data_IF_953833519057
#
_entry.id   IF_953833519057
#
_cell.length_a   1.000
_cell.length_b   1.000
_cell.length_c   1.000
_cell.angle_alpha   90.00
_cell.angle_beta   90.00
_cell.angle_gamma   90.00
#
_symmetry.space_group_name_H-M   'P 1'
#
loop_
_entity.id
_entity.type
_entity.pdbx_description
1 polymer ?
#
# COMPACT_ATOMS: atom_id res chain seq x y z
N UNK A 1 49.66 37.63 43.94
CA UNK A 1 48.75 38.16 45.31
C UNK A 1 47.37 38.30 44.84
N UNK A 2 46.85 36.98 45.21
CA UNK A 2 44.78 37.02 45.13
C UNK A 2 43.83 37.29 43.62
N UNK A 3 43.16 36.52 43.72
CA UNK A 3 42.41 35.24 43.99
C UNK A 3 41.55 34.70 43.69
N UNK A 4 41.14 33.42 42.95
CA UNK A 4 40.15 32.66 42.96
C UNK A 4 39.17 33.23 42.03
N UNK A 5 37.74 31.82 41.69
CA UNK A 5 38.33 30.22 41.44
C UNK A 5 36.81 29.99 40.29
N UNK A 6 37.29 28.71 39.75
CA UNK A 6 36.83 28.26 38.72
C UNK A 6 37.04 26.38 39.41
N UNK A 7 36.08 25.36 39.83
CA UNK A 7 36.29 24.14 40.24
C UNK A 7 35.16 23.41 39.39
N UNK A 8 35.09 22.08 39.27
CA UNK A 8 36.44 21.18 38.41
C UNK A 8 35.58 20.24 37.98
N UNK A 9 36.30 19.27 37.24
CA UNK A 9 35.65 17.76 36.30
C UNK A 9 35.60 16.63 37.11
N UNK A 10 35.23 15.75 37.06
CA UNK A 10 35.75 14.10 36.78
C UNK A 10 35.09 12.70 37.31
N UNK A 11 34.73 12.12 36.45
CA UNK A 11 34.14 10.69 36.27
C UNK A 11 34.92 9.49 36.93
N UNK A 12 33.95 8.36 37.18
CA UNK A 12 34.33 7.31 37.01
C UNK A 12 33.29 5.81 36.81
N UNK A 13 33.39 5.17 36.42
CA UNK A 13 32.84 3.50 35.71
C UNK A 13 33.55 3.04 36.89
N UNK A 14 32.82 1.61 37.43
CA UNK A 14 32.96 0.05 37.60
C UNK A 14 32.14 -0.88 37.64
N UNK A 15 32.41 -2.10 37.47
CA UNK A 15 32.29 -3.23 37.30
C UNK A 15 31.94 -3.97 38.64
N UNK A 16 30.99 -5.04 39.19
CA UNK A 16 30.93 -6.32 39.09
C UNK A 16 29.84 -7.38 38.98
N UNK A 17 30.16 -8.21 39.67
CA UNK A 17 29.38 -9.79 39.04
C UNK A 17 28.97 -10.72 39.93
N UNK A 18 27.85 -11.33 40.11
CA UNK A 18 27.58 -12.72 40.45
C UNK A 18 26.63 -12.91 41.53
N UNK A 19 25.24 -12.99 41.71
CA UNK A 19 24.61 -14.77 41.76
C UNK A 19 24.53 -15.31 43.52
N UNK A 20 23.46 -15.47 44.02
CA UNK A 20 22.40 -16.59 45.18
C UNK A 20 21.79 -15.39 45.95
N UNK A 21 20.42 -15.91 46.35
CA UNK A 21 19.97 -17.16 46.47
C UNK A 21 18.45 -16.87 47.43
N UNK A 22 17.57 -17.59 47.62
CA UNK A 22 16.16 -18.12 48.60
C UNK A 22 16.55 -17.78 49.76
N UNK A 23 15.72 -16.60 51.07
CA UNK A 23 14.47 -17.09 50.69
C UNK A 23 14.07 -15.89 51.84
N UNK A 24 12.58 -15.50 51.57
CA UNK A 24 11.18 -15.90 52.86
C UNK A 24 10.30 -15.22 52.37
N UNK A 25 9.15 -16.42 52.69
CA UNK A 25 7.82 -14.89 53.02
C UNK A 25 7.48 -14.92 53.49
N UNK A 26 6.75 -13.52 53.29
CA UNK A 26 5.82 -12.83 53.76
C UNK A 26 4.27 -13.26 52.99
N UNK A 27 3.32 -13.32 53.95
CA UNK A 27 2.25 -14.05 54.15
C UNK A 27 1.37 -12.78 54.40
N UNK A 28 0.78 -11.75 53.46
CA UNK A 28 0.08 -10.77 54.19
C UNK A 28 -1.90 -11.24 53.39
N UNK A 29 -2.25 -11.72 54.32
CA UNK A 29 -3.68 -12.42 54.46
C UNK A 29 -4.49 -10.67 54.12
N UNK A 30 -4.93 -10.51 53.34
CA UNK A 30 -5.85 -9.33 53.36
C UNK A 30 -6.77 -9.75 53.12
N UNK A 31 -8.34 -9.60 53.70
CA UNK A 31 -9.66 -10.24 53.83
C UNK A 31 -10.19 -9.69 52.53
N UNK A 32 -10.92 -10.64 51.71
CA UNK A 32 -11.37 -10.28 50.14
C UNK A 32 -12.75 -9.22 50.68
N UNK A 33 -12.18 -8.07 49.12
CA UNK A 33 -13.68 -7.80 48.95
C UNK A 33 -13.59 -7.77 47.72
N UNK A 34 -14.79 -8.74 47.27
CA UNK A 34 -14.85 -9.02 46.03
C UNK A 34 -14.64 -7.83 45.16
N UNK A 35 -13.83 -7.64 44.33
CA UNK A 35 -14.17 -7.24 42.70
C UNK A 35 -13.85 -8.40 41.80
N UNK A 36 -14.47 -8.91 41.35
CA UNK A 36 -14.16 -9.79 40.24
C UNK A 36 -14.16 -8.95 38.87
N UNK A 37 -12.50 -8.70 38.40
CA UNK A 37 -12.26 -8.39 37.41
C UNK A 37 -12.53 -9.09 36.55
N UNK A 38 -14.11 -8.68 36.00
CA UNK A 38 -14.30 -9.25 34.92
C UNK A 38 -13.63 -8.70 33.72
N UNK A 39 -12.07 -9.41 33.30
CA UNK A 39 -11.63 -9.12 32.56
C UNK A 39 -13.05 -9.93 31.31
N UNK A 40 -13.22 -8.86 30.69
CA UNK A 40 -14.22 -9.44 29.68
C UNK A 40 -12.95 -9.62 28.71
N UNK A 41 -12.71 -10.97 28.74
CA UNK A 41 -12.35 -11.22 27.14
C UNK A 41 -12.99 -10.50 25.97
N UNK A 42 -12.28 -9.78 25.37
CA UNK A 42 -13.02 -8.91 24.15
C UNK A 42 -12.90 -9.69 23.13
N UNK A 43 -14.43 -10.37 22.86
CA UNK A 43 -14.41 -11.43 22.03
C UNK A 43 -13.81 -11.13 20.23
N UNK A 44 -12.57 -10.80 19.83
CA UNK A 44 -12.45 -9.92 18.98
C UNK A 44 -13.65 -10.77 17.22
N UNK A 45 -14.87 -9.78 16.75
CA UNK A 45 -14.82 -10.30 15.76
C UNK A 45 -13.82 -10.61 14.50
N UNK A 46 -14.49 -12.00 14.03
CA UNK A 46 -13.87 -12.60 13.43
C UNK A 46 -14.34 -12.33 11.36
N UNK A 47 -13.36 -12.25 10.61
CA UNK A 47 -14.18 -11.93 9.13
C UNK A 47 -14.86 -13.27 8.92
N UNK A 48 -14.73 -14.29 9.39
CA UNK A 48 -15.88 -15.56 9.32
C UNK A 48 -17.35 -15.52 9.89
N UNK A 49 -16.88 -15.12 10.91
CA UNK A 49 -18.16 -13.86 11.76
C UNK A 49 -19.32 -13.48 11.11
N UNK A 50 -18.39 -12.34 9.86
CA UNK A 50 -19.26 -11.49 9.61
C UNK A 50 -19.57 -11.60 7.93
N UNK A 51 -19.21 -12.42 7.18
CA UNK A 51 -19.32 -13.17 5.79
C UNK A 51 -20.60 -13.51 5.71
N UNK A 52 -21.25 -12.75 4.48
CA UNK A 52 -22.56 -13.00 4.08
C UNK A 52 -23.45 -12.45 5.01
N UNK A 53 -23.21 -12.05 5.78
CA UNK A 53 -23.98 -10.72 6.79
C UNK A 53 -25.08 -9.79 5.76
N UNK A 54 -26.10 -9.12 6.13
CA UNK A 54 -26.49 -7.98 5.30
C UNK A 54 -25.80 -6.69 5.92
N UNK A 55 -25.66 -5.55 4.51
CA UNK A 55 -24.76 -4.27 4.89
C UNK A 55 -24.87 -3.35 6.21
N UNK A 56 -26.22 -3.79 6.82
CA UNK A 56 -26.62 -2.81 8.13
C UNK A 56 -26.67 -3.87 9.53
N UNK A 57 -26.04 -5.34 8.78
CA UNK A 57 -25.44 -6.23 10.45
C UNK A 57 -24.71 -5.06 11.17
N UNK A 58 -25.65 -5.52 12.56
CA UNK A 58 -24.70 -4.86 14.01
C UNK A 58 -23.17 -5.66 14.21
N UNK A 59 -23.15 -6.72 13.64
CA UNK A 59 -22.06 -7.58 14.24
C UNK A 59 -20.85 -7.32 12.90
N UNK A 60 -21.23 -6.75 11.53
CA UNK A 60 -20.59 -6.22 10.34
C UNK A 60 -19.93 -5.09 10.87
N UNK A 61 -20.84 -3.92 11.50
CA UNK A 61 -20.77 -2.53 11.88
C UNK A 61 -19.23 -2.33 12.96
N UNK A 62 -19.70 -3.87 13.76
CA UNK A 62 -18.26 -3.60 15.19
C UNK A 62 -17.13 -4.53 14.56
N UNK A 63 -16.99 -5.45 13.57
CA UNK A 63 -16.28 -5.76 12.42
C UNK A 63 -15.12 -4.66 12.30
N UNK A 64 -16.50 -3.54 11.50
CA UNK A 64 -15.40 -2.46 10.44
C UNK A 64 -14.92 -1.32 11.84
N UNK A 65 -15.46 -1.05 12.31
CA UNK A 65 -15.31 -0.69 14.28
C UNK A 65 -14.02 -0.94 14.55
N UNK A 66 -13.66 -2.08 14.17
CA UNK A 66 -12.39 -2.72 15.30
C UNK A 66 -11.22 -2.90 14.20
N UNK A 67 -11.40 -2.98 12.79
CA UNK A 67 -9.95 -2.30 11.81
C UNK A 67 -10.38 -0.17 11.56
N UNK A 68 -9.00 -0.37 12.29
CA UNK A 68 -8.60 1.41 12.34
C UNK A 68 -7.80 1.87 10.79
N UNK A 69 -6.78 1.33 10.38
CA UNK A 69 -6.05 1.80 9.78
C UNK A 69 -5.96 0.51 8.74
N UNK A 70 -5.04 0.59 7.52
CA UNK A 70 -3.89 -0.02 6.47
C UNK A 70 -2.92 -0.25 7.41
N UNK A 71 -2.48 -1.67 7.35
CA UNK A 71 -1.40 -2.28 7.91
C UNK A 71 0.05 -1.04 6.79
N UNK A 72 1.33 -0.73 7.11
CA UNK A 72 2.20 -0.10 6.36
C UNK A 72 2.31 -0.89 4.82
N UNK A 73 2.45 -2.39 4.58
CA UNK A 73 2.78 -3.04 3.61
C UNK A 73 1.06 -2.88 2.88
N UNK A 74 -0.18 -2.72 3.16
CA UNK A 74 -0.91 -2.17 2.43
C UNK A 74 -1.26 -0.83 1.96
N UNK A 75 -0.95 -0.11 3.16
CA UNK A 75 -0.90 1.41 2.91
C UNK A 75 0.35 1.72 1.74
N UNK A 76 1.29 1.13 1.64
CA UNK A 76 2.50 1.39 0.30
C UNK A 76 2.31 0.40 -1.08
N UNK A 77 1.36 -0.32 -0.71
CA UNK A 77 1.02 -1.21 -2.13
C UNK A 77 0.00 -0.46 -2.47
N UNK A 78 -1.33 0.11 -1.47
CA UNK A 78 -2.20 1.03 -2.37
C UNK A 78 -1.60 2.05 -2.61
N UNK A 79 -1.01 2.77 -2.53
CA UNK A 79 -0.23 3.87 -3.29
C UNK A 79 -0.27 3.58 -4.77
N UNK A 80 0.49 2.28 -4.86
CA UNK A 80 1.05 2.14 -6.31
C UNK A 80 -0.08 1.32 -6.95
N UNK A 81 -1.00 1.00 -6.41
CA UNK A 81 -2.75 0.36 -6.94
C UNK A 81 -3.36 1.73 -7.13
N UNK A 82 -3.49 2.28 -6.32
CA UNK A 82 -3.99 4.16 -7.24
C UNK A 82 -3.35 4.31 -8.57
N UNK A 83 -2.00 4.30 -8.37
CA UNK A 83 -1.50 5.08 -9.22
C UNK A 83 -1.55 4.20 -11.05
N UNK A 84 -1.92 3.07 -10.62
CA UNK A 84 -1.76 2.14 -11.43
C UNK A 84 -3.58 1.73 -12.07
N UNK A 85 -4.17 0.71 -11.52
CA UNK A 85 -5.37 0.10 -12.21
C UNK A 85 -6.01 0.38 -11.25
N UNK A 86 -5.91 0.45 -9.80
CA UNK A 86 -7.25 0.54 -8.59
C UNK A 86 -8.35 1.79 -9.11
N UNK A 87 -9.66 1.48 -8.93
CA UNK A 87 -10.16 2.68 -8.20
C UNK A 87 -10.83 2.79 -7.06
N UNK A 88 -10.87 4.09 -6.55
CA UNK A 88 -11.52 4.49 -5.64
C UNK A 88 -12.77 5.57 -5.41
N UNK A 89 -13.90 5.07 -4.59
CA UNK A 89 -15.40 5.00 -5.09
C UNK A 89 -15.71 5.47 -3.39
N UNK A 90 -16.79 6.49 -3.20
CA UNK A 90 -17.65 6.84 -2.88
C UNK A 90 -18.83 6.64 -2.96
N UNK A 91 -20.00 6.23 -1.59
CA UNK A 91 -21.59 6.25 -1.84
C UNK A 91 -22.15 6.83 -0.71
N UNK A 92 -21.57 7.91 -0.05
CA UNK A 92 -21.97 8.57 1.27
C UNK A 92 -21.17 9.89 0.74
N UNK A 93 -21.25 10.50 -0.15
CA UNK A 93 -20.81 11.88 -0.50
C UNK A 93 -19.37 11.67 -0.10
N UNK A 94 -18.23 11.07 0.14
CA UNK A 94 -16.63 11.43 0.53
C UNK A 94 -16.16 10.80 2.25
N UNK A 95 -17.90 10.72 2.81
CA UNK A 95 -17.19 9.78 4.41
C UNK A 95 -16.57 8.78 4.33
N UNK A 96 -16.47 7.85 3.30
CA UNK A 96 -15.86 6.58 3.39
C UNK A 96 -15.38 6.42 1.95
N UNK A 97 -14.44 5.49 1.35
CA UNK A 97 -13.87 5.36 0.43
C UNK A 97 -13.65 3.51 0.23
N UNK A 98 -14.01 2.99 -0.69
CA UNK A 98 -13.97 1.75 -1.01
C UNK A 98 -12.37 1.34 -2.38
N UNK A 99 -11.94 0.54 -2.25
CA UNK A 99 -11.11 0.31 -3.22
C UNK A 99 -11.39 -0.76 -4.05
N UNK A 100 -11.52 -0.52 -5.61
CA UNK A 100 -12.24 -1.42 -6.78
C UNK A 100 -11.19 -2.07 -7.29
N UNK A 101 -10.95 -3.18 -7.73
CA UNK A 101 -10.01 -3.95 -8.68
C UNK A 101 -10.18 -4.76 -9.81
N UNK A 102 -10.04 -4.57 -10.99
CA UNK A 102 -10.43 -5.26 -11.62
C UNK A 102 -9.17 -5.73 -12.80
N UNK A 103 -8.83 -6.96 -13.16
CA UNK A 103 -8.12 -7.31 -14.17
C UNK A 103 -8.19 -8.64 -15.15
N UNK A 104 -7.87 -8.31 -15.78
CA UNK A 104 -8.00 -9.59 -17.12
C UNK A 104 -7.50 -10.93 -16.70
N UNK A 105 -8.18 -12.20 -17.16
CA UNK A 105 -8.20 -13.39 -16.84
C UNK A 105 -6.70 -13.66 -16.67
N UNK A 106 -5.96 -13.20 -17.51
CA UNK A 106 -4.48 -13.57 -17.62
C UNK A 106 -3.86 -13.42 -16.53
N UNK A 107 -3.86 -12.15 -15.89
CA UNK A 107 -3.44 -11.76 -14.48
C UNK A 107 -4.40 -12.07 -13.36
N UNK A 108 -4.96 -13.12 -13.43
CA UNK A 108 -5.84 -13.73 -11.99
C UNK A 108 -5.27 -13.88 -11.27
N UNK A 109 -3.88 -14.57 -11.48
CA UNK A 109 -2.85 -14.50 -9.99
C UNK A 109 -2.93 -13.20 -9.39
N UNK A 110 -1.97 -11.96 -10.09
CA UNK A 110 -2.00 -11.29 -9.64
C UNK A 110 -3.24 -10.18 -8.57
N UNK A 111 -4.11 -10.65 -9.42
CA UNK A 111 -5.62 -10.12 -8.47
C UNK A 111 -6.21 -10.74 -7.25
N UNK A 112 -5.22 -12.34 -7.19
CA UNK A 112 -5.49 -13.08 -5.82
C UNK A 112 -4.39 -12.45 -4.74
N UNK A 113 -3.30 -12.36 -5.17
CA UNK A 113 -2.51 -12.03 -4.43
C UNK A 113 -3.02 -10.44 -4.20
N UNK A 114 -3.84 -9.93 -4.98
CA UNK A 114 -3.57 -8.26 -3.56
C UNK A 114 -4.92 -8.56 -2.81
N UNK A 115 -5.94 -9.36 -3.90
CA UNK A 115 -6.88 -10.01 -2.98
C UNK A 115 -6.72 -10.41 -1.22
N UNK A 116 -5.94 -11.20 -1.32
CA UNK A 116 -4.85 -11.87 -0.13
C UNK A 116 -4.16 -10.47 0.60
N UNK A 117 -3.64 -10.00 -0.05
CA UNK A 117 -2.86 -8.64 0.45
C UNK A 117 -4.45 -7.75 1.71
N UNK A 118 -5.37 -7.30 1.02
CA UNK A 118 -6.03 -6.49 1.62
C UNK A 118 -7.50 -7.79 2.31
N UNK A 119 -7.09 -9.20 2.71
CA UNK A 119 -8.25 -9.92 2.70
C UNK A 119 -9.02 -9.44 3.91
N UNK A 120 -8.50 -9.07 4.82
CA UNK A 120 -9.69 -8.18 6.37
C UNK A 120 -10.33 -7.31 6.17
N UNK A 121 -10.22 -6.41 4.87
CA UNK A 121 -11.08 -5.53 4.14
C UNK A 121 -12.43 -6.14 2.88
N UNK A 122 -12.37 -7.19 2.63
CA UNK A 122 -12.79 -7.94 1.71
C UNK A 122 -14.00 -8.81 2.38
N UNK A 123 -15.21 -8.68 2.05
CA UNK A 123 -16.10 -9.83 2.31
C UNK A 123 -17.02 -10.43 1.12
N UNK A 124 -16.35 -10.56 0.17
CA UNK A 124 -16.47 -11.45 -0.80
C UNK A 124 -16.00 -12.02 -1.57
N UNK A 125 -15.92 -12.94 -2.52
CA UNK A 125 -14.40 -13.64 -3.38
C UNK A 125 -14.47 -12.71 -4.79
N UNK A 126 -13.27 -13.04 -5.09
CA UNK A 126 -13.27 -12.48 -6.62
C UNK A 126 -13.97 -13.16 -7.44
N UNK A 127 -14.90 -11.93 -8.13
CA UNK A 127 -15.96 -12.23 -9.27
C UNK A 127 -15.42 -12.32 -10.68
N UNK A 128 -15.98 -13.49 -11.81
CA UNK A 128 -15.74 -12.92 -13.13
C UNK A 128 -16.10 -12.41 -13.45
N UNK A 129 -16.23 -11.68 -14.70
CA UNK A 129 -17.24 -11.03 -15.52
C UNK A 129 -16.46 -11.28 -16.68
N UNK A 130 -17.72 -11.78 -17.55
CA UNK A 130 -17.47 -12.02 -18.98
C UNK A 130 -18.22 -10.76 -19.55
N UNK A 131 -17.59 -10.42 -20.58
CA UNK A 131 -18.71 -9.62 -21.94
C UNK A 131 -17.93 -9.47 -23.30
N UNK A 132 -18.74 -9.34 -24.17
CA UNK A 132 -18.66 -9.72 -25.03
C UNK A 132 -17.63 -7.61 -26.49
N UNK A 133 -16.73 -8.32 -26.49
CA UNK A 133 -15.85 -7.28 -27.50
C UNK A 133 -16.69 -6.46 -28.28
N UNK A 134 -16.42 -5.49 -29.10
CA UNK A 134 -17.35 -4.91 -30.47
C UNK A 134 -17.18 -5.79 -31.78
N UNK A 135 -16.18 -6.80 -31.43
CA UNK A 135 -16.03 -7.61 -32.75
C UNK A 135 -16.44 -9.14 -32.01
N UNK A 136 -17.70 -9.25 -31.44
CA UNK A 136 -18.35 -10.22 -30.86
C UNK A 136 -17.18 -11.66 -30.07
N UNK A 137 -15.83 -11.20 -29.37
CA UNK A 137 -14.82 -11.79 -28.70
C UNK A 137 -15.37 -11.49 -27.33
N UNK A 138 -15.23 -13.05 -26.45
CA UNK A 138 -14.98 -12.78 -24.99
C UNK A 138 -14.21 -12.70 -24.42
N UNK A 139 -14.31 -11.88 -23.73
CA UNK A 139 -13.23 -10.86 -23.10
C UNK A 139 -14.08 -11.28 -20.90
N UNK A 140 -12.84 -11.94 -20.73
CA UNK A 140 -13.09 -12.57 -19.18
C UNK A 140 -12.01 -10.98 -18.36
N UNK A 141 -12.83 -11.01 -17.10
CA UNK A 141 -12.17 -10.41 -16.15
C UNK A 141 -12.55 -10.73 -15.00
N UNK A 142 -11.88 -10.29 -14.15
CA UNK A 142 -11.85 -10.53 -12.44
C UNK A 142 -12.10 -9.49 -11.85
N UNK A 143 -12.81 -9.43 -11.08
CA UNK A 143 -13.15 -7.91 -10.06
C UNK A 143 -13.23 -8.65 -8.50
N UNK A 144 -12.61 -7.60 -7.32
CA UNK A 144 -13.21 -7.88 -6.12
C UNK A 144 -12.82 -5.97 -5.52
N UNK A 145 -13.78 -5.79 -4.49
CA UNK A 145 -13.57 -5.09 -3.65
C UNK A 145 -13.23 -4.66 -2.56
N UNK A 146 -12.90 -3.64 -1.81
CA UNK A 146 -12.80 -3.77 -0.17
C UNK A 146 -14.64 -3.16 -0.02
N UNK A 147 -14.73 -3.64 1.50
CA UNK A 147 -15.61 -2.43 1.97
C UNK A 147 -15.59 -0.95 2.33
N UNK A 148 -16.45 -0.41 2.11
CA UNK A 148 -16.18 1.29 2.47
C UNK A 148 -16.09 1.38 3.92
N UNK A 149 -15.05 2.24 4.05
CA UNK A 149 -14.06 2.25 5.65
C UNK A 149 -13.03 3.71 5.09
N UNK A 150 -13.30 4.10 6.33
CA UNK A 150 -12.27 5.36 6.87
C UNK A 150 -11.08 5.65 6.42
N UNK A 151 -10.61 4.20 6.68
CA UNK A 151 -9.02 3.69 6.85
C UNK A 151 -8.89 4.25 5.20
N UNK A 152 -8.91 3.97 4.21
CA UNK A 152 -9.21 4.54 2.61
C UNK A 152 -8.86 5.81 2.36
N UNK A 153 -9.49 6.87 3.41
CA UNK A 153 -9.75 8.07 3.09
C UNK A 153 -8.54 8.76 2.62
N UNK A 154 -7.68 8.76 3.26
CA UNK A 154 -6.00 9.25 2.74
C UNK A 154 -6.18 9.09 1.74
N UNK A 155 -6.51 7.80 0.58
CA UNK A 155 -6.43 7.79 -0.51
C UNK A 155 -7.15 9.20 -1.57
N UNK A 156 -7.77 9.35 -1.11
CA UNK A 156 -8.79 10.28 -1.55
C UNK A 156 -8.57 11.41 -0.96
N UNK A 157 -7.87 12.02 -0.23
CA UNK A 157 -6.71 12.72 -0.33
C UNK A 157 -6.05 13.16 -1.15
N UNK A 158 -5.01 11.78 -1.47
CA UNK A 158 -4.24 12.07 -2.34
C UNK A 158 -4.51 12.09 -4.11
N UNK A 159 -5.24 11.28 -3.99
CA UNK A 159 -6.09 11.04 -5.48
C UNK A 159 -6.97 11.58 -6.09
N UNK A 160 -7.88 12.37 -5.47
CA UNK A 160 -9.06 12.64 -5.99
C UNK A 160 -9.34 14.46 -5.74
N UNK A 161 -9.48 14.81 -6.99
CA UNK A 161 -9.57 16.34 -6.72
C UNK A 161 -11.48 16.36 -7.36
N UNK A 162 -12.29 17.24 -7.51
CA UNK A 162 -13.65 17.59 -7.64
C UNK A 162 -13.77 16.34 -7.90
N UNK A 163 -13.86 14.84 -7.26
CA UNK A 163 -13.96 13.36 -7.54
C UNK A 163 -13.47 13.02 -8.58
N UNK A 164 -12.71 13.72 -9.08
CA UNK A 164 -11.80 13.11 -10.41
C UNK A 164 -10.34 12.43 -10.17
N UNK A 165 -10.05 11.38 -10.45
CA UNK A 165 -8.78 11.10 -10.68
C UNK A 165 -7.84 12.04 -10.90
N UNK A 166 -7.29 12.90 -9.80
CA UNK A 166 -5.78 13.13 -9.91
C UNK A 166 -4.58 13.00 -8.92
N UNK A 167 -3.84 14.11 -8.51
CA UNK A 167 -2.81 13.49 -7.54
C UNK A 167 -2.25 14.64 -7.37
N UNK A 168 -1.96 14.59 -5.69
CA UNK A 168 -1.74 15.90 -4.64
C UNK A 168 0.14 15.85 -5.00
N UNK A 169 0.34 17.61 -4.71
CA UNK A 169 1.49 17.74 -4.70
C UNK A 169 2.39 17.07 -3.99
N UNK A 170 3.13 16.44 -4.33
CA UNK A 170 4.24 16.05 -3.96
C UNK A 170 3.94 14.20 -3.05
N UNK A 171 2.59 13.90 -4.39
CA UNK A 171 2.61 12.43 -3.80
C UNK A 171 4.22 11.44 -3.97
N UNK A 172 4.83 11.60 -5.07
CA UNK A 172 5.88 10.24 -5.19
C UNK A 172 6.17 10.73 -4.43
N UNK A 173 7.13 12.09 -3.97
CA UNK A 173 8.29 12.63 -3.59
C UNK A 173 7.80 12.17 -1.79
N UNK A 174 6.71 11.73 -1.06
CA UNK A 174 6.24 12.24 0.57
C UNK A 174 5.72 10.45 0.27
N UNK A 175 4.86 9.90 -0.34
CA UNK A 175 4.54 8.96 -0.17
C UNK A 175 4.53 7.52 -1.01
N UNK A 176 5.02 7.74 -2.49
CA UNK A 176 5.71 6.42 -2.95
C UNK A 176 6.77 5.59 -2.62
N UNK A 177 6.44 4.16 -2.33
CA UNK A 177 8.18 3.93 -1.48
C UNK A 177 8.23 2.53 -2.59
N UNK A 178 9.45 2.06 -2.67
CA UNK A 178 9.88 1.00 -3.74
C UNK A 178 8.73 -0.15 -3.73
N UNK A 179 7.96 -0.41 -2.97
CA UNK A 179 6.98 -1.14 -2.79
C UNK A 179 5.96 -0.69 -3.77
N UNK A 180 5.49 0.44 -3.07
CA UNK A 180 4.62 1.44 -4.10
C UNK A 180 4.76 1.34 -5.82
N UNK A 181 6.14 1.74 -5.60
CA UNK A 181 6.55 1.62 -7.42
C UNK A 181 6.65 0.41 -8.15
N UNK A 182 6.64 -0.70 -7.38
CA UNK A 182 6.52 -2.26 -8.07
C UNK A 182 4.97 -2.39 -8.29
N UNK A 183 3.84 -1.98 -7.37
CA UNK A 183 2.82 -2.15 -7.78
C UNK A 183 2.14 -1.63 -8.78
N UNK A 184 3.07 -0.48 -8.79
CA UNK A 184 2.37 0.76 -9.68
C UNK A 184 2.93 0.05 -11.57
N UNK A 185 4.65 -0.71 -11.09
CA UNK A 185 4.91 -1.08 -12.55
C UNK A 185 3.88 -2.48 -12.74
N UNK A 186 4.05 -3.05 -11.88
CA UNK A 186 2.96 -4.53 -12.36
C UNK A 186 1.63 -4.38 -12.84
N UNK A 187 0.94 -3.07 -12.46
CA UNK A 187 -0.12 -1.97 -13.26
C UNK A 187 -0.04 -1.66 -14.56
N UNK A 188 1.02 -1.01 -14.26
CA UNK A 188 0.80 0.38 -15.99
C UNK A 188 2.19 0.07 -16.13
N UNK A 189 3.49 -0.80 -16.04
CA UNK A 189 4.41 -0.77 -16.00
C UNK A 189 4.83 -1.62 -17.34
N UNK A 190 5.98 -1.19 -18.67
CA UNK A 190 6.26 -2.06 -19.33
C UNK A 190 7.50 -2.10 -20.24
N UNK A 191 8.29 -2.42 -21.11
CA UNK A 191 9.05 -2.58 -21.93
C UNK A 191 9.11 -1.13 -22.58
N UNK A 192 9.87 -0.01 -22.56
CA UNK A 192 10.12 0.60 -23.94
C UNK A 192 9.94 -0.07 -25.41
N UNK A 193 11.01 -1.05 -25.57
CA UNK A 193 10.99 -2.01 -26.87
C UNK A 193 10.28 -3.44 -27.01
N UNK A 194 9.88 -3.63 -27.50
CA UNK A 194 8.80 -5.02 -27.16
C UNK A 194 9.32 -6.02 -28.64
N UNK A 195 10.33 -5.23 -29.42
CA UNK A 195 11.38 -5.96 -30.20
C UNK A 195 11.88 -7.83 -30.23
N UNK A 196 11.72 -8.53 -30.12
CA UNK A 196 12.86 -9.58 -30.01
C UNK A 196 14.69 -9.20 -29.95
N UNK A 197 15.12 -9.87 -29.28
CA UNK A 197 16.53 -9.45 -28.99
C UNK A 197 16.99 -8.01 -28.57
N UNK A 198 16.17 -6.84 -28.32
CA UNK A 198 16.54 -5.74 -27.95
C UNK A 198 17.46 -5.61 -26.95
N UNK A 199 18.36 -4.95 -26.96
CA UNK A 199 18.84 -4.66 -25.82
C UNK A 199 18.44 -3.63 -25.22
N UNK A 200 17.32 -2.82 -25.30
CA UNK A 200 16.76 -1.56 -24.69
C UNK A 200 16.23 -1.76 -23.25
N UNK A 201 16.58 -1.37 -22.38
CA UNK A 201 16.52 -1.47 -21.28
C UNK A 201 15.32 -0.46 -20.55
N UNK A 202 14.49 0.42 -21.58
CA UNK A 202 13.86 1.29 -21.06
C UNK A 202 12.38 1.05 -20.65
N UNK A 203 12.03 1.83 -19.75
CA UNK A 203 10.99 1.08 -18.87
C UNK A 203 9.74 2.26 -18.93
N UNK A 204 8.58 1.57 -19.55
CA UNK A 204 7.61 2.92 -20.12
C UNK A 204 6.45 2.44 -18.32
N UNK A 205 5.76 3.63 -17.93
CA UNK A 205 4.92 3.91 -16.91
C UNK A 205 4.37 4.59 -17.95
N UNK A 206 2.68 3.66 -17.79
CA UNK A 206 1.43 4.56 -18.47
C UNK A 206 1.02 5.14 -17.60
N UNK A 207 0.63 6.43 -17.71
CA UNK A 207 0.19 7.21 -17.25
C UNK A 207 -0.87 8.01 -17.50
N UNK A 208 -1.18 7.96 -18.88
CA UNK A 208 -2.50 8.05 -19.72
C UNK A 208 -4.12 8.44 -19.14
N UNK A 209 -4.04 8.50 -18.05
CA UNK A 209 -5.28 9.17 -17.30
C UNK A 209 -5.21 9.87 -16.21
N UNK A 210 -3.73 10.25 -16.26
CA UNK A 210 -3.66 11.18 -15.64
C UNK A 210 -3.79 12.50 -16.53
N UNK A 211 -3.36 13.93 -15.86
CA UNK A 211 -2.83 15.16 -16.85
C UNK A 211 -1.78 15.19 -17.20
N UNK A 212 -1.53 15.98 -18.35
CA UNK A 212 0.15 16.08 -18.81
C UNK A 212 0.85 16.70 -18.10
N UNK A 213 0.38 17.83 -17.26
CA UNK A 213 1.44 18.49 -15.88
C UNK A 213 1.41 17.49 -14.53
N UNK A 214 0.20 16.79 -14.32
CA UNK A 214 0.75 15.23 -13.22
C UNK A 214 1.64 14.84 -13.97
N UNK A 215 1.49 14.53 -14.75
CA UNK A 215 3.03 13.03 -15.37
C UNK A 215 4.08 14.21 -15.46
N UNK A 216 4.13 15.23 -15.91
CA UNK A 216 5.29 15.92 -15.51
C UNK A 216 6.07 15.88 -14.17
N UNK A 217 5.00 16.33 -13.59
CA UNK A 217 5.44 16.30 -12.15
C UNK A 217 6.03 14.99 -11.47
N UNK A 218 5.11 13.70 -11.83
CA UNK A 218 5.57 12.52 -11.16
C UNK A 218 7.03 12.28 -12.06
N UNK A 219 7.05 12.49 -12.98
CA UNK A 219 8.58 12.39 -13.70
C UNK A 219 9.61 13.30 -12.51
N UNK A 220 9.56 14.04 -12.52
CA UNK A 220 10.20 15.02 -11.95
C UNK A 220 11.01 14.50 -10.45
N UNK A 221 9.83 13.80 -9.76
CA UNK A 221 9.48 13.48 -8.33
C UNK A 221 10.35 12.31 -8.46
N UNK A 222 9.96 11.10 -9.25
CA UNK A 222 10.51 9.82 -9.68
C UNK A 222 12.16 10.30 -9.76
N UNK A 223 12.74 11.44 -10.62
CA UNK A 223 14.42 11.45 -10.31
C UNK A 223 14.63 12.26 -9.01
N UNK A 224 13.68 13.14 -8.40
CA UNK A 224 14.02 13.77 -7.11
C UNK A 224 14.31 12.61 -5.82
N UNK A 225 13.57 11.65 -6.02
CA UNK A 225 12.64 10.18 -4.87
C UNK A 225 14.29 9.29 -4.98
N UNK A 226 13.90 9.26 -6.51
CA UNK A 226 14.90 7.90 -6.78
C UNK A 226 15.87 7.59 -7.61
N UNK A 227 16.02 8.91 -7.89
CA UNK A 227 17.42 8.94 -8.74
C UNK A 227 16.91 8.18 -9.99
N UNK A 228 16.15 7.93 -10.51
CA UNK A 228 15.56 7.49 -12.08
C UNK A 228 15.24 8.72 -12.76
N UNK A 229 16.27 9.12 -13.67
CA UNK A 229 16.11 10.04 -15.04
C UNK A 229 14.86 9.00 -15.87
N UNK A 230 13.63 10.23 -15.87
CA UNK A 230 12.70 10.22 -16.53
C UNK A 230 12.29 10.71 -17.61
N UNK A 231 11.84 10.79 -18.92
CA UNK A 231 11.25 11.30 -20.33
C UNK A 231 9.89 11.41 -20.28
N UNK A 232 8.70 12.46 -20.70
CA UNK A 232 7.77 12.59 -20.64
C UNK A 232 7.62 12.70 -22.17
N UNK A 233 7.00 11.47 -22.83
CA UNK A 233 6.45 10.96 -23.67
C UNK A 233 5.55 11.13 -24.48
N UNK A 234 4.76 11.36 -25.90
CA UNK A 234 3.31 11.17 -25.84
C UNK A 234 3.15 10.09 -26.81
N UNK A 235 1.94 9.21 -26.21
CA UNK A 235 2.01 8.24 -26.64
C UNK A 235 -0.19 8.06 -26.63
N UNK A 236 -0.68 8.12 -28.08
CA UNK A 236 -1.88 8.20 -28.68
C UNK A 236 -2.23 9.31 -28.38
N UNK A 237 -1.71 10.65 -28.12
CA UNK A 237 -1.97 12.01 -27.97
C UNK A 237 -1.91 12.26 -26.08
N UNK A 238 -1.54 11.42 -25.24
CA UNK A 238 -1.54 11.56 -24.04
C UNK A 238 -0.45 11.16 -23.52
N UNK A 239 0.53 11.58 -22.29
CA UNK A 239 1.49 11.58 -21.64
C UNK A 239 1.71 10.39 -20.96
N UNK A 240 3.36 9.46 -21.05
CA UNK A 240 3.56 8.74 -20.49
C UNK A 240 4.76 9.32 -19.65
N UNK A 241 4.95 8.03 -19.05
CA UNK A 241 6.26 8.20 -18.44
C UNK A 241 7.75 7.30 -18.82
N UNK A 242 8.75 7.71 -19.25
CA UNK A 242 10.00 6.66 -19.63
C UNK A 242 11.07 7.08 -18.87
N UNK A 243 11.17 5.93 -17.75
CA UNK A 243 12.17 5.40 -17.56
C UNK A 243 13.64 4.94 -18.37
N UNK A 244 14.84 6.03 -17.98
CA UNK A 244 15.56 5.74 -19.36
C UNK A 244 16.27 4.30 -18.84
N UNK A 245 17.54 3.80 -20.02
CA UNK A 245 18.27 2.28 -19.95
C UNK A 245 18.72 2.11 -18.97
N UNK A 246 19.86 3.81 -18.67
CA UNK A 246 20.39 3.74 -18.01
C UNK A 246 20.48 3.51 -16.31
N UNK A 247 19.16 3.96 -16.33
CA UNK A 247 18.25 3.77 -14.26
C UNK A 247 17.78 2.46 -14.49
N UNK A 248 18.08 1.38 -15.60
CA UNK A 248 17.81 0.10 -15.22
C UNK A 248 17.68 -0.74 -14.10
N UNK A 249 18.95 -0.86 -13.77
CA UNK A 249 19.94 -1.17 -12.36
C UNK A 249 19.40 -0.78 -11.15
N UNK A 250 19.00 0.62 -11.35
CA UNK A 250 18.72 0.92 -9.97
C UNK A 250 17.30 1.14 -10.14
N UNK A 251 16.25 1.06 -10.77
CA UNK A 251 14.65 0.56 -10.75
C UNK A 251 14.59 -0.80 -10.46
N UNK A 252 15.45 -1.61 -10.95
CA UNK A 252 15.05 -3.34 -10.85
C UNK A 252 15.38 -3.35 -9.44
N UNK A 253 16.15 -3.20 -8.85
CA UNK A 253 16.72 -2.69 -7.37
C UNK A 253 16.10 -2.85 -6.47
N UNK A 254 15.33 -1.27 -6.86
CA UNK A 254 14.33 -1.23 -5.93
C UNK A 254 13.29 -1.90 -6.01
N UNK A 255 12.45 -2.37 -6.65
CA UNK A 255 11.17 -3.08 -7.40
C UNK A 255 11.58 -4.96 -7.31
N UNK A 256 12.71 -5.08 -7.29
CA UNK A 256 12.79 -6.55 -7.24
C UNK A 256 12.46 -7.20 -5.71
N UNK A 257 11.91 -6.83 -4.62
CA UNK A 257 12.23 -7.22 -3.89
C UNK A 257 10.60 -7.69 -3.52
N UNK A 258 9.82 -6.72 -4.11
CA UNK A 258 8.27 -6.88 -4.25
C UNK A 258 7.22 -7.18 -5.63
N UNK A 259 8.04 -7.15 -6.75
CA UNK A 259 7.68 -7.90 -8.28
C UNK A 259 7.72 -9.50 -7.92
N UNK A 260 6.11 -9.71 -8.36
CA UNK A 260 5.95 -10.96 -8.39
C UNK A 260 6.50 -11.73 -9.39
N UNK A 261 6.88 -12.87 -9.49
CA UNK A 261 7.85 -14.16 -10.45
C UNK A 261 6.67 -13.69 -11.86
N UNK A 262 5.27 -13.85 -11.56
CA UNK A 262 4.70 -14.07 -12.43
C UNK A 262 4.29 -12.82 -13.75
N UNK A 263 4.95 -11.52 -12.86
CA UNK A 263 4.57 -10.39 -13.76
C UNK A 263 6.36 -9.78 -14.18
N UNK A 264 7.01 -10.62 -13.80
CA UNK A 264 8.52 -10.22 -14.12
C UNK A 264 8.60 -10.87 -15.77
N UNK A 265 7.81 -11.02 -16.87
CA UNK A 265 7.36 -10.66 -18.05
C UNK A 265 7.61 -9.64 -18.45
N UNK A 266 7.11 -8.54 -17.68
CA UNK A 266 6.76 -7.28 -17.87
C UNK A 266 8.36 -6.59 -18.29
N UNK A 267 9.27 -6.66 -17.34
CA UNK A 267 10.76 -6.13 -17.09
C UNK A 267 11.69 -6.64 -18.77
N UNK A 268 12.26 -5.56 -18.85
CA UNK A 268 12.95 -5.91 -20.20
C UNK A 268 14.32 -6.76 -20.29
#
# INVERSE_FOLDING_TARGET
>A
MFQLFFNYYILLLDVFIHNFSLVDSVLFVVPALGCEATTQKISTITKAQVIGLGPNSRLLKQYKESLVELSPIQREAAIGLMLGDASLQTKNGGKTFRMKFEWGDKSKFYLDHVFNLFDEWVLSDPHQKIRLSPAGNKITNWGFQTMSHEAFNFLAQLFLNLRTKSISTDLIKNHLTPRGLAYWFMDDGGKLDYNKNSKNKGVVLNTQSFKDKEVEIMAQQLMEKFNLDCEVRSNKGKKVIVIKSSCYPRFLFLIDPYILTQMRYKLP
#
